data_IF_599676090571
#
_entry.id   IF_599676090571
#
_cell.length_a   1.000
_cell.length_b   1.000
_cell.length_c   1.000
_cell.angle_alpha   90.00
_cell.angle_beta   90.00
_cell.angle_gamma   90.00
#
_symmetry.space_group_name_H-M   'P 1'
#
loop_
_entity.id
_entity.type
_entity.pdbx_description
1 polymer ?
#
# COMPACT_ATOMS: atom_id res chain seq x y z
N UNK A 1 -25.93 27.94 5.54
CA UNK A 1 -25.14 26.43 6.46
C UNK A 1 -25.04 25.19 5.80
N UNK A 2 -26.36 25.09 4.18
CA UNK A 2 -25.55 23.82 3.87
C UNK A 2 -24.70 23.99 2.49
N UNK A 3 -24.66 25.40 2.13
CA UNK A 3 -23.17 25.58 1.05
C UNK A 3 -22.10 25.44 2.32
N UNK A 4 -21.72 25.37 3.21
CA UNK A 4 -20.89 25.10 3.88
C UNK A 4 -20.31 23.93 3.76
N UNK A 5 -21.32 23.07 4.49
CA UNK A 5 -21.75 21.89 4.35
C UNK A 5 -21.08 20.83 3.22
N UNK A 6 -21.39 21.37 2.22
CA UNK A 6 -21.10 21.00 0.95
C UNK A 6 -19.46 20.91 0.53
N UNK A 7 -19.37 22.42 0.83
CA UNK A 7 -17.42 22.87 0.63
C UNK A 7 -16.88 22.05 1.27
N UNK A 8 -17.32 21.72 2.81
CA UNK A 8 -16.32 20.95 3.65
C UNK A 8 -16.33 19.38 3.17
N UNK A 9 -17.41 18.96 2.54
CA UNK A 9 -17.64 17.38 2.06
C UNK A 9 -16.48 17.28 0.93
N UNK A 10 -16.78 18.10 0.08
CA UNK A 10 -15.95 18.12 -0.96
C UNK A 10 -14.21 18.34 -0.66
N UNK A 11 -14.01 19.08 0.23
CA UNK A 11 -12.58 18.94 0.81
C UNK A 11 -12.43 17.83 1.50
N UNK A 12 -13.32 17.18 2.41
CA UNK A 12 -12.89 16.34 2.83
C UNK A 12 -12.62 14.80 2.05
N UNK A 13 -13.13 14.90 1.01
CA UNK A 13 -13.27 13.71 0.14
C UNK A 13 -12.09 13.92 -0.82
N UNK A 14 -11.90 15.34 -1.65
CA UNK A 14 -10.43 15.46 -1.94
C UNK A 14 -9.17 15.30 -1.47
N UNK A 15 -9.23 15.39 -0.39
CA UNK A 15 -8.12 15.27 0.59
C UNK A 15 -7.57 13.89 1.16
N UNK A 16 -8.94 13.04 1.35
CA UNK A 16 -9.06 11.73 1.47
C UNK A 16 -8.42 10.83 0.18
N UNK A 17 -9.02 11.41 -1.19
CA UNK A 17 -8.95 10.54 -2.10
C UNK A 17 -7.50 10.76 -2.65
N UNK A 18 -6.54 11.88 -2.57
CA UNK A 18 -5.43 12.03 -2.28
C UNK A 18 -4.85 11.40 -1.95
N UNK A 19 -5.10 11.39 -0.45
CA UNK A 19 -3.96 10.65 0.48
C UNK A 19 -3.86 8.66 0.39
N UNK A 20 -5.40 8.72 0.00
CA UNK A 20 -5.54 6.91 -0.44
C UNK A 20 -4.48 6.88 -1.51
N UNK A 21 -4.86 7.45 -2.57
CA UNK A 21 -3.72 7.08 -3.92
C UNK A 21 -2.51 7.42 -3.77
N UNK A 22 -2.06 8.62 -2.75
CA UNK A 22 -0.50 8.78 -2.60
C UNK A 22 -0.07 7.68 -1.78
N UNK A 23 -1.05 7.21 -0.80
CA UNK A 23 -0.28 5.77 -0.10
C UNK A 23 -0.10 4.59 -1.25
N UNK A 24 -1.25 4.24 -2.08
CA UNK A 24 -1.04 3.39 -3.25
C UNK A 24 0.57 3.40 -3.46
N UNK A 25 0.76 4.83 -4.13
CA UNK A 25 1.74 4.89 -5.20
C UNK A 25 2.90 4.69 -3.78
N UNK A 26 3.26 4.96 -2.66
CA UNK A 26 3.80 5.09 -1.78
C UNK A 26 4.21 3.31 -1.41
N UNK A 27 3.27 2.70 -1.42
CA UNK A 27 3.25 1.40 -1.17
C UNK A 27 4.07 0.42 -1.85
N UNK A 28 4.10 0.80 -3.56
CA UNK A 28 4.38 0.14 -4.39
C UNK A 28 5.55 0.74 -4.66
N UNK A 29 6.28 1.64 -4.60
CA UNK A 29 7.67 2.01 -4.72
C UNK A 29 8.44 1.21 -3.34
N UNK A 30 8.20 1.48 -1.85
CA UNK A 30 8.96 1.01 -1.23
C UNK A 30 9.36 -0.56 -1.43
N UNK A 31 8.27 -1.47 -2.10
CA UNK A 31 8.20 -2.99 -1.78
C UNK A 31 9.11 -2.87 -3.32
N UNK A 32 9.05 -2.32 -4.63
CA UNK A 32 9.57 -2.39 -5.97
C UNK A 32 11.08 -1.96 -5.78
N UNK A 33 11.74 -1.13 -4.75
CA UNK A 33 12.92 -0.51 -4.48
C UNK A 33 13.77 -1.65 -3.82
N UNK A 34 13.26 -2.33 -3.21
CA UNK A 34 13.90 -3.70 -2.64
C UNK A 34 14.78 -4.50 -3.94
N UNK A 35 16.00 -4.20 -3.90
CA UNK A 35 16.80 -5.64 -4.83
C UNK A 35 16.50 -6.80 -4.98
N UNK A 36 15.98 -7.35 -5.98
CA UNK A 36 15.39 -8.51 -6.27
C UNK A 36 13.94 -8.72 -5.87
N UNK A 37 13.18 -7.83 -5.61
CA UNK A 37 11.93 -7.40 -5.62
C UNK A 37 10.91 -6.96 -6.80
N UNK A 38 10.32 -7.60 -7.44
CA UNK A 38 9.66 -7.76 -8.70
C UNK A 38 8.21 -7.14 -8.65
N UNK A 39 7.78 -6.36 -9.00
CA UNK A 39 6.14 -5.73 -8.84
C UNK A 39 5.10 -6.56 -8.87
N UNK A 40 5.33 -8.06 -9.60
CA UNK A 40 4.51 -9.61 -9.59
C UNK A 40 4.67 -9.89 -7.58
N UNK A 41 5.78 -10.00 -7.18
CA UNK A 41 6.17 -10.52 -6.06
C UNK A 41 5.85 -8.97 -4.78
N UNK A 42 5.85 -7.77 -4.95
CA UNK A 42 5.23 -6.69 -4.47
C UNK A 42 3.51 -6.70 -4.23
N UNK A 43 3.49 -7.38 -5.25
CA UNK A 43 1.80 -6.93 -5.32
C UNK A 43 1.27 -8.20 -3.97
N UNK A 44 2.02 -9.42 -4.46
CA UNK A 44 1.23 -10.56 -3.53
C UNK A 44 1.52 -10.66 -2.26
N UNK A 45 2.79 -10.07 -1.97
CA UNK A 45 2.95 -9.23 -0.74
C UNK A 45 2.06 -8.42 0.00
N UNK A 46 1.11 -7.44 -0.77
CA UNK A 46 0.44 -6.54 -0.70
C UNK A 46 -1.19 -7.03 -0.86
N UNK A 47 -1.34 -8.35 -1.33
CA UNK A 47 -2.47 -8.86 -1.11
C UNK A 47 -2.94 -9.57 -0.06
N UNK A 48 -1.58 -9.98 0.53
CA UNK A 48 -1.34 -11.19 1.34
C UNK A 48 -1.57 -10.28 2.87
N UNK A 49 -0.62 -9.03 3.00
CA UNK A 49 -0.33 -8.49 4.27
C UNK A 49 -1.22 -7.54 4.31
N UNK A 50 -1.77 -6.64 3.17
CA UNK A 50 -2.73 -5.55 2.82
C UNK A 50 -1.90 -4.11 3.14
N UNK A 51 -0.52 -4.34 3.58
CA UNK A 51 0.14 -2.94 3.33
C UNK A 51 1.43 -3.45 3.66
N UNK A 52 2.30 -2.18 3.33
CA UNK A 52 3.93 -2.31 3.62
C UNK A 52 4.48 -2.28 4.85
N UNK A 53 3.79 -1.61 5.91
CA UNK A 53 3.78 -1.75 7.08
C UNK A 53 4.06 -2.80 7.23
N UNK A 54 2.85 -3.95 7.56
CA UNK A 54 2.79 -4.81 8.17
C UNK A 54 3.37 -6.14 6.87
N UNK A 55 3.70 -5.80 5.73
CA UNK A 55 4.89 -6.38 5.00
C UNK A 55 6.11 -6.14 5.71
N UNK A 56 6.36 -5.29 6.36
CA UNK A 56 7.66 -4.97 7.43
C UNK A 56 7.95 -5.62 8.56
N UNK A 57 6.54 -5.96 8.94
CA UNK A 57 6.15 -6.36 10.46
C UNK A 57 6.07 -7.97 10.88
N UNK A 58 6.19 -8.31 9.62
CA UNK A 58 6.18 -9.77 9.21
C UNK A 58 7.30 -10.72 9.49
N UNK A 59 7.05 -11.64 9.70
CA UNK A 59 8.47 -12.99 10.07
C UNK A 59 9.23 -13.41 8.65
N UNK A 60 10.45 -13.56 8.79
CA UNK A 60 10.69 -13.44 7.56
C UNK A 60 10.57 -15.49 6.80
N UNK A 61 9.74 -16.12 8.16
CA UNK A 61 9.06 -17.23 7.33
C UNK A 61 7.79 -17.15 6.47
N UNK A 62 7.49 -16.09 7.28
CA UNK A 62 5.87 -15.72 6.69
C UNK A 62 5.77 -14.87 5.51
N UNK A 63 7.20 -14.26 5.04
CA UNK A 63 7.67 -13.75 3.70
C UNK A 63 7.96 -14.66 3.00
N UNK A 64 8.46 -15.89 2.31
CA UNK A 64 9.06 -16.97 2.55
C UNK A 64 8.12 -17.98 2.20
N UNK A 65 6.92 -18.26 2.44
CA UNK A 65 5.84 -18.90 2.57
C UNK A 65 4.72 -18.02 0.85
N UNK A 66 4.88 -16.79 1.00
CA UNK A 66 3.97 -15.57 0.24
C UNK A 66 5.14 -15.44 -0.80
N UNK A 67 6.26 -15.51 -0.81
CA UNK A 67 7.08 -15.24 -2.07
C UNK A 67 7.65 -16.33 -2.59
N UNK A 68 7.51 -17.75 -1.92
CA UNK A 68 7.97 -18.98 -1.97
C UNK A 68 9.54 -19.10 -2.09
N UNK A 69 10.62 -19.92 -2.07
CA UNK A 69 11.74 -20.25 -2.22
C UNK A 69 12.37 -19.34 -3.54
N UNK A 70 12.89 -18.13 -3.60
CA UNK A 70 12.76 -17.42 -5.27
C UNK A 70 14.04 -18.85 -5.82
N UNK A 71 14.15 -18.63 -7.18
CA UNK A 71 15.11 -19.26 -7.92
C UNK A 71 15.56 -17.80 -8.10
#
# INVERSE_FOLDING_TARGET
KLIQQARNEAHRFAITFHRQKRSQNFTATELTGIPGIGAKTADKLLQHFGSVKKVRAALQTELAEVVGPGA
#
